data_IF_277813524762
#
_entry.id   IF_277813524762
#
_cell.length_a   1.000
_cell.length_b   1.000
_cell.length_c   1.000
_cell.angle_alpha   90.00
_cell.angle_beta   90.00
_cell.angle_gamma   90.00
#
_symmetry.space_group_name_H-M   'P 1'
#
loop_
_entity.id
_entity.type
_entity.pdbx_description
1 polymer ?
#
# COMPACT_ATOMS: atom_id res chain seq x y z
N UNK A 1 13.98 10.02 17.51
CA UNK A 1 15.58 9.30 17.73
C UNK A 1 15.49 8.33 16.63
N UNK A 2 15.98 8.26 15.88
CA UNK A 2 16.50 7.43 14.96
C UNK A 2 15.52 6.23 14.50
N UNK A 3 14.45 6.56 13.75
CA UNK A 3 13.41 5.60 13.09
C UNK A 3 14.37 6.27 11.37
N UNK A 4 15.39 4.87 11.35
CA UNK A 4 16.30 5.07 9.91
C UNK A 4 15.46 4.36 9.33
N UNK A 5 15.41 4.90 7.87
CA UNK A 5 15.31 3.98 6.61
C UNK A 5 16.22 3.02 6.50
N UNK A 6 15.79 1.64 6.47
CA UNK A 6 16.93 0.54 6.08
C UNK A 6 16.09 0.12 4.93
N UNK A 7 17.48 0.22 3.50
CA UNK A 7 17.51 -0.48 2.40
C UNK A 7 17.88 -2.28 2.27
N UNK A 8 16.93 -2.56 2.24
CA UNK A 8 17.11 -3.96 1.90
C UNK A 8 17.34 -4.81 0.32
N UNK A 9 18.26 -4.96 -0.16
CA UNK A 9 18.25 -5.12 -1.26
C UNK A 9 18.00 -6.24 -1.73
N UNK A 10 17.49 -6.78 -2.48
CA UNK A 10 16.98 -8.11 -3.06
C UNK A 10 18.49 -9.43 -3.60
N UNK A 11 19.17 -8.86 -3.71
CA UNK A 11 20.47 -9.56 -4.07
C UNK A 11 21.43 -9.45 -2.82
N UNK A 12 21.35 -8.84 -1.53
CA UNK A 12 22.17 -9.18 -0.63
C UNK A 12 22.08 -10.32 0.10
N UNK A 13 21.40 -11.28 0.10
CA UNK A 13 20.90 -12.47 0.39
C UNK A 13 22.16 -13.69 -0.26
N UNK A 14 22.68 -14.01 1.12
CA UNK A 14 23.57 -15.67 0.56
C UNK A 14 22.94 -17.16 0.13
N UNK A 15 21.96 -16.40 0.38
CA UNK A 15 20.81 -18.10 0.18
C UNK A 15 20.57 -18.03 -1.31
N UNK A 16 19.95 -17.02 -2.24
CA UNK A 16 19.69 -16.88 -3.42
C UNK A 16 20.80 -15.88 -3.80
N UNK A 17 20.98 -16.06 -5.49
CA UNK A 17 21.71 -15.55 -6.19
C UNK A 17 20.85 -15.05 -7.30
N UNK A 18 19.39 -15.45 -7.09
CA UNK A 18 18.19 -15.15 -8.27
C UNK A 18 17.49 -13.36 -7.84
N UNK A 19 16.82 -12.71 -8.90
CA UNK A 19 16.30 -11.85 -8.43
C UNK A 19 14.56 -12.60 -7.77
N UNK A 20 13.91 -11.90 -6.25
CA UNK A 20 12.74 -12.62 -6.20
C UNK A 20 12.00 -12.50 -7.18
N UNK A 21 11.00 -13.67 -7.45
CA UNK A 21 9.85 -14.46 -8.32
C UNK A 21 8.62 -13.46 -7.46
N UNK A 22 8.23 -13.61 -6.30
CA UNK A 22 7.42 -13.22 -5.70
C UNK A 22 7.64 -12.24 -4.07
N UNK A 23 6.41 -12.10 -3.17
CA UNK A 23 6.79 -10.73 -2.45
C UNK A 23 7.46 -11.68 -0.91
N UNK A 24 6.67 -13.36 -1.04
CA UNK A 24 7.64 -13.83 -0.01
C UNK A 24 8.79 -14.22 -0.14
N UNK A 25 9.60 -14.64 -1.44
CA UNK A 25 10.95 -14.43 -1.66
C UNK A 25 11.65 -13.23 -1.12
N UNK A 26 10.81 -12.01 -1.71
CA UNK A 26 11.60 -10.67 -1.38
C UNK A 26 11.47 -10.58 0.31
N UNK A 27 10.40 -11.11 0.74
CA UNK A 27 11.02 -10.68 2.51
C UNK A 27 11.47 -11.77 2.91
N UNK A 28 12.01 -12.44 2.54
CA UNK A 28 13.09 -13.28 3.05
C UNK A 28 14.42 -12.93 3.73
N UNK A 29 15.02 -11.86 2.92
CA UNK A 29 15.87 -10.73 3.43
C UNK A 29 15.61 -9.80 4.69
N UNK A 30 14.11 -9.62 4.80
CA UNK A 30 14.04 -9.21 5.98
C UNK A 30 14.06 -9.33 7.21
N UNK A 31 14.28 -10.76 7.15
CA UNK A 31 14.09 -12.46 8.27
C UNK A 31 15.21 -11.49 9.20
N UNK A 32 16.44 -11.85 8.68
CA UNK A 32 17.28 -11.05 9.42
C UNK A 32 17.79 -9.97 10.33
N UNK A 33 16.91 -8.85 9.61
CA UNK A 33 16.60 -7.67 10.18
C UNK A 33 15.49 -7.42 11.46
N UNK A 34 14.17 -8.19 11.26
CA UNK A 34 12.98 -8.08 11.95
C UNK A 34 13.55 -9.40 13.56
N UNK A 35 14.59 -9.73 13.17
CA UNK A 35 14.67 -11.01 13.97
C UNK A 35 15.21 -10.44 15.13
N UNK A 36 15.70 -9.09 14.87
CA UNK A 36 17.04 -8.54 15.89
C UNK A 36 16.43 -7.39 16.06
N UNK A 37 14.70 -7.02 15.83
CA UNK A 37 14.29 -5.35 16.25
C UNK A 37 13.73 -6.04 17.58
N UNK A 38 13.62 -5.30 18.13
CA UNK A 38 12.53 -4.88 20.04
C UNK A 38 11.07 -4.67 19.43
N UNK A 39 11.24 -4.40 18.30
CA UNK A 39 9.36 -3.97 18.66
C UNK A 39 8.68 -5.33 17.85
N UNK A 40 7.33 -5.83 18.87
CA UNK A 40 6.67 -6.94 18.42
C UNK A 40 6.00 -7.04 17.26
N UNK A 41 5.15 -5.62 16.94
CA UNK A 41 4.37 -5.76 15.88
C UNK A 41 4.86 -5.37 14.65
N UNK A 42 4.42 -5.40 13.22
CA UNK A 42 5.01 -4.99 12.12
C UNK A 42 3.55 -4.71 11.08
N UNK A 43 3.94 -3.49 10.55
CA UNK A 43 2.99 -3.13 9.28
C UNK A 43 3.98 -3.65 8.12
N UNK A 44 3.35 -4.55 7.36
CA UNK A 44 3.84 -5.00 6.06
C UNK A 44 2.93 -3.80 4.77
N UNK A 45 3.51 -3.27 4.20
CA UNK A 45 2.41 -2.78 3.51
C UNK A 45 3.42 -2.65 1.53
N UNK A 46 2.29 -2.59 0.66
CA UNK A 46 2.93 -2.23 -0.91
C UNK A 46 3.43 -1.18 -1.09
N UNK A 47 4.46 -0.84 -1.99
CA UNK A 47 4.78 0.58 -2.07
C UNK A 47 4.08 1.30 -3.35
N UNK A 48 3.24 0.55 -3.85
CA UNK A 48 2.46 0.63 -5.17
C UNK A 48 1.22 1.87 -4.63
N UNK A 49 0.83 2.15 -3.23
CA UNK A 49 -0.29 2.46 -2.95
C UNK A 49 -0.73 4.00 -2.30
N UNK A 50 -1.02 5.16 -3.35
CA UNK A 50 -1.11 6.09 -2.27
C UNK A 50 -2.78 6.47 -1.80
N UNK A 51 -2.09 6.99 -0.90
CA UNK A 51 -3.32 7.24 0.24
C UNK A 51 -3.11 7.80 1.42
N UNK A 52 -4.18 8.52 2.32
CA UNK A 52 -4.22 8.95 3.36
C UNK A 52 -4.22 7.67 4.49
N UNK A 53 -3.31 7.03 5.10
CA UNK A 53 -3.76 6.21 5.87
C UNK A 53 -3.08 6.20 7.20
N UNK A 54 -4.16 6.38 8.00
CA UNK A 54 -3.70 6.76 9.58
C UNK A 54 -3.02 4.96 9.83
N UNK A 55 -2.25 4.62 10.06
CA UNK A 55 -0.90 3.44 10.75
C UNK A 55 -1.45 4.04 12.19
N UNK A 56 -1.62 4.68 13.00
CA UNK A 56 -1.86 4.74 14.54
C UNK A 56 -3.00 4.68 14.53
N UNK A 57 -4.24 4.66 13.98
CA UNK A 57 -6.07 4.82 14.23
C UNK A 57 -6.05 2.86 13.82
N UNK A 58 -4.93 2.06 12.44
CA UNK A 58 -5.30 0.94 11.84
C UNK A 58 -4.15 0.42 12.86
N UNK A 59 -3.49 0.45 13.79
CA UNK A 59 -2.73 -0.14 14.72
C UNK A 59 -3.64 -0.14 16.38
N UNK A 60 -4.01 0.58 16.60
CA UNK A 60 -5.21 0.92 17.91
C UNK A 60 -6.21 -0.33 17.59
N UNK A 61 -7.01 -0.18 16.47
CA UNK A 61 -7.84 -0.91 15.94
C UNK A 61 -7.29 -2.36 15.84
N UNK A 62 -5.90 -2.97 15.47
CA UNK A 62 -5.53 -4.07 15.35
C UNK A 62 -5.32 -4.53 17.05
N UNK A 63 -5.15 -3.54 18.23
CA UNK A 63 -5.02 -3.99 19.17
C UNK A 63 -6.16 -3.99 19.91
N UNK A 64 -7.15 -3.48 19.66
CA UNK A 64 -8.55 -3.09 20.52
C UNK A 64 -9.75 -4.53 20.22
N UNK A 65 -9.26 -4.92 19.01
CA UNK A 65 -9.61 -6.12 18.49
C UNK A 65 -9.10 -7.40 18.89
N UNK A 66 -7.88 -7.49 19.67
CA UNK A 66 -7.18 -8.29 19.72
C UNK A 66 -7.16 -9.64 18.06
N UNK A 67 -6.58 -8.77 17.17
CA UNK A 67 -6.45 -9.20 15.80
C UNK A 67 -5.19 -10.18 15.86
N UNK A 68 -4.61 -11.44 15.61
CA UNK A 68 -4.06 -11.78 14.81
C UNK A 68 -3.19 -11.26 13.93
N UNK A 69 -4.25 -10.57 12.74
CA UNK A 69 -4.05 -10.02 11.33
C UNK A 69 -5.02 -8.97 11.57
N UNK A 70 -4.55 -7.47 11.12
CA UNK A 70 -5.81 -6.90 10.50
C UNK A 70 -5.07 -6.62 8.79
N UNK A 71 -5.92 -6.95 8.20
CA UNK A 71 -5.91 -6.30 6.78
C UNK A 71 -6.98 -4.87 6.26
N UNK A 72 -5.94 -4.06 5.92
CA UNK A 72 -6.55 -3.09 5.11
C UNK A 72 -7.42 -3.25 3.93
N UNK A 73 -8.55 -2.81 3.55
CA UNK A 73 -9.38 -2.82 2.65
C UNK A 73 -9.56 -1.30 1.91
N UNK A 74 -9.95 -1.03 0.65
CA UNK A 74 -10.85 -0.46 -0.06
C UNK A 74 -12.22 -0.56 -1.00
N UNK A 75 -13.16 0.45 -0.47
CA UNK A 75 -14.39 -0.28 -1.84
C UNK A 75 -14.00 0.65 -3.31
N UNK A 76 -14.10 -0.71 -3.74
CA UNK A 76 -13.43 -0.69 -5.32
C UNK A 76 -13.24 -1.86 -5.90
N UNK A 77 -13.74 -1.41 -7.53
CA UNK A 77 -13.48 -2.93 -8.28
C UNK A 77 -12.39 -3.37 -8.08
N UNK A 78 -11.90 -4.45 -8.26
CA UNK A 78 -10.98 -4.94 -8.07
C UNK A 78 -10.73 -5.59 -9.54
N UNK A 79 -9.56 -5.27 -9.74
CA UNK A 79 -7.98 -5.62 -10.77
C UNK A 79 -8.27 -6.84 -10.81
N UNK A 80 -7.51 -7.25 -11.70
CA UNK A 80 -6.65 -8.89 -12.61
C UNK A 80 -5.80 -9.57 -11.03
N UNK A 81 -6.04 -10.38 -10.46
CA UNK A 81 -5.10 -10.95 -9.33
C UNK A 81 -5.55 -10.58 -8.13
N UNK A 82 -6.65 -9.11 -7.92
CA UNK A 82 -6.61 -8.95 -6.68
C UNK A 82 -7.73 -9.91 -5.53
N UNK A 83 -7.74 -9.67 -4.48
CA UNK A 83 -8.84 -10.52 -3.74
C UNK A 83 -9.60 -9.63 -2.89
N UNK A 84 -10.66 -10.27 -2.89
CA UNK A 84 -12.02 -9.39 -2.25
C UNK A 84 -11.87 -9.78 -0.71
N UNK A 85 -12.01 -9.25 -0.06
CA UNK A 85 -12.35 -9.88 2.08
C UNK A 85 -13.70 -9.50 2.36
N UNK A 86 -14.20 -10.79 2.62
CA UNK A 86 -15.50 -10.63 3.42
C UNK A 86 -15.56 -10.97 4.59
N UNK A 87 -16.66 -10.07 5.41
CA UNK A 87 -16.42 -10.24 6.71
C UNK A 87 -17.77 -9.81 6.93
N UNK A 88 -17.84 -10.21 8.06
CA UNK A 88 -19.45 -9.96 9.53
C UNK A 88 -19.70 -8.49 9.59
N UNK A 89 -20.48 -8.57 10.51
CA UNK A 89 -20.89 -7.11 11.40
C UNK A 89 -19.88 -6.67 12.51
N UNK A 90 -18.99 -7.46 12.34
CA UNK A 90 -17.79 -6.89 13.26
C UNK A 90 -16.42 -6.85 12.65
N UNK A 91 -16.64 -6.89 11.13
CA UNK A 91 -15.51 -7.08 10.82
C UNK A 91 -14.50 -8.01 10.50
N UNK A 92 -15.15 -9.15 11.70
CA UNK A 92 -13.96 -10.15 11.31
C UNK A 92 -14.58 -10.94 9.75
N UNK A 93 -13.29 -11.09 9.29
CA UNK A 93 -12.74 -11.95 8.18
C UNK A 93 -13.04 -13.11 8.26
N UNK A 94 -13.92 -13.49 7.27
CA UNK A 94 -14.57 -15.10 7.30
C UNK A 94 -14.12 -15.98 5.89
N UNK A 95 -14.13 -15.19 4.89
CA UNK A 95 -14.30 -15.44 3.62
C UNK A 95 -12.97 -14.43 2.59
N UNK A 96 -12.10 -14.88 1.61
CA UNK A 96 -11.83 -14.28 0.66
C UNK A 96 -11.72 -14.80 -0.79
N UNK A 97 -12.06 -13.63 -1.77
CA UNK A 97 -12.57 -14.09 -3.18
C UNK A 97 -11.26 -13.82 -3.70
N UNK A 98 -10.59 -14.66 -4.50
CA UNK A 98 -9.59 -13.96 -5.65
C UNK A 98 -10.00 -13.60 -7.21
N UNK A 99 -9.93 -12.77 -7.10
CA UNK A 99 -10.27 -12.24 -8.70
C UNK A 99 -9.25 -12.46 -10.05
N UNK A 100 -9.26 -13.39 -10.77
CA UNK A 100 -8.34 -13.88 -11.90
C UNK A 100 -8.49 -13.47 -12.80
N UNK A 101 -9.73 -12.28 -13.10
CA UNK A 101 -10.19 -11.55 -14.21
C UNK A 101 -10.76 -10.15 -13.83
N UNK A 102 -10.40 -9.92 -12.90
CA UNK A 102 -10.93 -8.65 -11.95
C UNK A 102 -12.50 -8.49 -11.86
N UNK A 103 -13.21 -7.58 -11.64
CA UNK A 103 -14.62 -7.71 -11.06
C UNK A 103 -15.01 -5.75 -11.52
N UNK A 104 -16.06 -6.17 -12.02
CA UNK A 104 -17.01 -4.77 -12.24
C UNK A 104 -17.60 -4.47 -11.49
N UNK A 105 -18.09 -5.09 -10.44
CA UNK A 105 -18.75 -4.72 -9.30
C UNK A 105 -17.59 -3.92 -7.98
N UNK A 106 -18.26 -3.34 -7.21
CA UNK A 106 -17.40 -2.60 -6.24
C UNK A 106 -17.55 -3.49 -5.00
N UNK A 107 -16.67 -4.04 -4.01
CA UNK A 107 -16.43 -5.10 -3.16
C UNK A 107 -15.13 -4.11 -2.23
N UNK A 108 -15.22 -4.90 -0.78
CA UNK A 108 -14.26 -4.94 -0.26
C UNK A 108 -12.89 -5.47 -0.76
N UNK A 109 -11.86 -4.43 -1.55
CA UNK A 109 -10.83 -5.15 -2.21
C UNK A 109 -9.90 -5.08 -1.01
N UNK A 110 -8.57 -6.05 -1.07
CA UNK A 110 -7.75 -5.68 0.15
C UNK A 110 -7.04 -4.96 -0.72
N UNK A 111 -5.79 -3.94 0.15
CA UNK A 111 -5.76 -2.66 0.09
C UNK A 111 -3.46 -3.42 0.34
N UNK A 112 -3.19 -4.64 -0.06
CA UNK A 112 -1.93 -5.07 0.51
C UNK A 112 -1.66 -4.62 1.92
N UNK A 113 -2.10 -4.22 2.33
CA UNK A 113 -1.65 -3.43 4.14
C UNK A 113 -1.87 -4.27 5.56
N UNK A 114 -1.07 -4.90 5.87
CA UNK A 114 -1.44 -6.02 7.11
C UNK A 114 -0.56 -5.16 8.48
N UNK A 115 -1.66 -5.45 9.13
CA UNK A 115 -0.83 -5.56 10.92
C UNK A 115 -1.02 -6.94 11.40
N UNK A 116 0.36 -7.03 11.95
CA UNK A 116 0.43 -8.59 12.69
C UNK A 116 1.96 -8.49 13.66
N UNK A 117 1.77 -9.76 14.02
CA UNK A 117 2.96 -9.63 15.19
C UNK A 117 4.43 -9.77 14.14
N UNK A 118 5.64 -9.58 14.60
CA UNK A 118 6.45 -10.10 13.50
C UNK A 118 6.69 -12.21 13.77
N UNK A 119 6.99 -12.10 14.95
CA UNK A 119 6.68 -13.63 14.95
C UNK A 119 5.77 -14.06 14.03
N UNK A 120 4.71 -14.38 13.65
CA UNK A 120 3.58 -13.96 12.78
C UNK A 120 4.06 -14.32 11.18
N UNK A 121 4.74 -13.01 11.07
CA UNK A 121 4.88 -12.37 9.60
C UNK A 121 6.35 -13.59 9.47
N UNK A 122 7.80 -13.94 10.36
CA UNK A 122 8.07 -14.61 9.72
C UNK A 122 7.72 -15.83 10.01
N UNK A 123 7.28 -16.44 10.47
CA UNK A 123 6.52 -18.12 10.35
C UNK A 123 5.84 -18.02 8.75
N UNK A 124 5.02 -16.79 8.48
CA UNK A 124 4.60 -17.05 7.60
C UNK A 124 5.64 -17.17 6.68
N UNK A 125 6.67 -16.27 6.50
CA UNK A 125 7.56 -16.34 5.03
C UNK A 125 8.23 -17.57 5.03
N UNK A 126 8.96 -18.43 6.68
CA UNK A 126 9.73 -19.49 6.64
C UNK A 126 8.90 -20.31 6.02
N UNK A 127 7.79 -21.05 6.15
CA UNK A 127 6.56 -21.86 5.45
C UNK A 127 6.35 -21.20 4.15
N UNK A 128 5.88 -20.32 4.07
CA UNK A 128 5.81 -20.21 2.70
C UNK A 128 6.48 -20.53 1.46
N UNK A 129 8.24 -20.20 2.16
CA UNK A 129 9.51 -20.58 1.13
C UNK A 129 9.07 -22.23 1.01
N UNK A 130 9.02 -22.45 2.08
CA UNK A 130 8.42 -24.31 2.08
C UNK A 130 7.82 -24.96 1.25
N UNK A 131 6.84 -24.14 1.07
CA UNK A 131 5.70 -24.36 0.57
C UNK A 131 4.70 -24.05 -1.11
N UNK A 132 6.00 -22.70 -1.26
CA UNK A 132 5.83 -22.19 -2.83
C UNK A 132 4.61 -21.05 -2.89
N UNK A 133 4.67 -20.25 -1.38
CA UNK A 133 3.54 -19.63 -1.34
C UNK A 133 4.18 -17.99 -2.26
N UNK A 134 3.06 -17.22 -2.91
CA UNK A 134 3.54 -15.90 -3.61
C UNK A 134 2.50 -15.17 -2.62
N UNK A 135 1.57 -15.13 -2.17
CA UNK A 135 0.30 -14.39 -1.50
C UNK A 135 0.16 -14.43 -0.69
N UNK A 136 0.39 -13.51 0.38
CA UNK A 136 -0.09 -13.72 2.19
C UNK A 136 -2.11 -14.00 2.04
N UNK A 137 -2.60 -13.34 1.74
CA UNK A 137 -3.54 -13.32 2.08
C UNK A 137 -4.35 -14.42 1.27
N UNK A 138 -3.64 -14.98 -0.27
CA UNK A 138 -4.37 -16.07 -0.70
C UNK A 138 -3.67 -17.35 -0.26
N UNK A 139 -2.84 -17.26 0.12
CA UNK A 139 -1.53 -18.94 0.13
C UNK A 139 -1.87 -18.84 1.83
N UNK A 140 -1.50 -18.01 3.00
CA UNK A 140 -1.79 -18.48 4.21
C UNK A 140 -2.94 -17.91 4.51
N UNK A 141 -3.65 -16.67 5.00
CA UNK A 141 -4.98 -16.40 5.57
C UNK A 141 -6.00 -16.72 5.44
N UNK A 142 -6.52 -16.62 3.96
CA UNK A 142 -7.68 -17.27 3.52
C UNK A 142 -7.53 -19.41 3.86
N UNK A 143 -6.69 -19.50 3.92
CA UNK A 143 -6.27 -21.36 4.44
C UNK A 143 -6.16 -21.20 6.01
N UNK A 144 -6.17 -20.26 6.80
CA UNK A 144 -6.19 -20.56 8.42
C UNK A 144 -7.17 -19.33 9.05
N UNK A 145 -8.63 -19.17 8.35
CA UNK A 145 -9.27 -17.69 9.00
C UNK A 145 -10.39 -18.62 10.11
N UNK A 146 -10.44 -20.08 10.24
CA UNK A 146 -10.87 -20.49 11.07
C UNK A 146 -10.26 -21.16 12.49
N UNK A 147 -8.58 -20.59 12.64
CA UNK A 147 -7.84 -20.68 13.56
C UNK A 147 -7.36 -19.18 14.08
N UNK A 148 -7.30 -18.33 12.73
CA UNK A 148 -6.70 -16.82 13.13
C UNK A 148 -8.04 -15.69 13.38
N UNK A 149 -7.92 -15.49 14.00
CA UNK A 149 -8.78 -13.60 14.47
C UNK A 149 -8.10 -12.64 13.24
N UNK A 150 -8.71 -12.81 12.49
CA UNK A 150 -8.51 -11.70 11.13
C UNK A 150 -9.59 -10.95 11.12
N UNK A 151 -9.13 -9.61 11.02
CA UNK A 151 -10.14 -8.37 10.86
C UNK A 151 -10.00 -7.12 9.51
N UNK A 152 -10.93 -6.84 9.39
CA UNK A 152 -10.99 -6.27 8.08
C UNK A 152 -10.73 -4.66 8.66
N UNK A 153 -9.88 -3.70 8.35
CA UNK A 153 -9.94 -2.12 8.61
C UNK A 153 -10.11 -1.55 6.95
N UNK A 154 -10.99 -0.24 7.11
CA UNK A 154 -11.61 0.21 6.14
C UNK A 154 -10.73 1.38 5.82
N UNK A 155 -9.75 1.97 4.79
CA UNK A 155 -9.12 3.18 4.86
C UNK A 155 -9.57 4.33 4.12
N UNK A 156 -10.14 5.06 5.37
CA UNK A 156 -11.29 6.47 4.45
C UNK A 156 -10.24 6.99 4.08
N UNK A 157 -10.89 7.52 3.18
CA UNK A 157 -10.63 8.76 2.40
C UNK A 157 -9.79 8.38 1.07
N UNK A 158 -9.17 8.80 0.42
CA UNK A 158 -8.32 8.99 -1.02
C UNK A 158 -7.37 7.61 -1.06
N UNK A 159 -7.49 6.63 -1.84
CA UNK A 159 -6.42 5.59 -2.03
C UNK A 159 -6.46 4.99 -3.03
N UNK A 160 -5.72 5.06 -4.42
CA UNK A 160 -5.52 4.45 -5.29
C UNK A 160 -4.46 3.64 -5.17
N UNK A 161 -4.32 2.60 -6.39
CA UNK A 161 -3.21 1.25 -6.30
C UNK A 161 -2.65 2.03 -7.94
N UNK A 162 -0.82 1.99 -7.69
CA UNK A 162 -0.16 2.30 -9.33
C UNK A 162 -0.10 0.92 -9.41
N UNK A 163 -0.29 0.32 -10.65
CA UNK A 163 0.23 -0.87 -11.55
C UNK A 163 0.42 -1.26 -12.80
N UNK A 164 0.21 0.74 -13.29
CA UNK A 164 -0.02 0.76 -14.70
C UNK A 164 1.25 2.27 -14.65
N UNK A 165 1.00 2.74 -16.00
CA UNK A 165 1.73 3.99 -16.34
C UNK A 165 -0.01 4.96 -16.15
N UNK A 166 -1.19 3.71 -16.86
CA UNK A 166 -2.28 4.26 -16.86
C UNK A 166 -2.90 4.95 -15.48
N UNK A 167 -2.46 4.35 -14.31
CA UNK A 167 -2.90 4.60 -12.94
C UNK A 167 -2.58 5.82 -12.42
N UNK A 168 -1.19 5.86 -13.33
CA UNK A 168 -0.28 6.88 -12.57
C UNK A 168 -0.74 8.10 -13.00
N UNK A 169 -1.09 8.06 -14.71
CA UNK A 169 -1.72 8.88 -15.01
C UNK A 169 -3.21 9.41 -14.34
N UNK A 170 -4.28 8.79 -14.52
CA UNK A 170 -5.31 9.20 -13.69
C UNK A 170 -5.05 9.49 -12.56
N UNK A 171 -4.35 9.25 -11.79
CA UNK A 171 -3.87 9.71 -10.57
C UNK A 171 -3.50 11.24 -10.29
N UNK A 172 -2.90 11.50 -11.35
CA UNK A 172 -2.23 13.15 -11.39
C UNK A 172 -3.35 13.80 -11.70
N UNK A 173 -4.70 13.12 -12.49
CA UNK A 173 -6.02 13.39 -12.96
C UNK A 173 -6.74 14.16 -11.99
N UNK A 174 -6.77 12.98 -11.09
CA UNK A 174 -7.52 12.90 -9.76
C UNK A 174 -7.10 14.07 -8.93
N UNK A 175 -5.84 14.46 -8.95
CA UNK A 175 -5.17 15.68 -7.90
C UNK A 175 -5.21 17.16 -8.73
N UNK A 176 -6.16 17.20 -10.04
CA UNK A 176 -5.91 18.28 -10.69
C UNK A 176 -7.97 18.78 -9.98
N UNK A 177 -8.69 17.54 -8.92
CA UNK A 177 -9.70 18.02 -8.36
C UNK A 177 -9.33 18.34 -6.84
N UNK A 178 -9.93 19.99 -6.39
CA UNK A 178 -9.45 20.34 -5.43
C UNK A 178 -9.73 19.45 -3.97
N UNK A 179 -10.51 18.71 -3.93
CA UNK A 179 -11.42 17.81 -3.33
C UNK A 179 -10.33 16.81 -2.89
N UNK A 180 -9.86 15.95 -4.05
CA UNK A 180 -8.62 14.85 -3.69
C UNK A 180 -7.43 15.63 -3.51
N UNK A 181 -6.86 17.07 -4.02
CA UNK A 181 -6.01 17.44 -3.36
C UNK A 181 -5.87 17.76 -1.80
N UNK A 182 -6.81 18.20 -1.10
CA UNK A 182 -7.06 18.44 0.01
C UNK A 182 -6.94 17.51 0.54
N UNK A 183 -7.81 16.38 0.04
CA UNK A 183 -7.84 14.66 0.66
C UNK A 183 -6.31 14.33 1.10
N UNK A 184 -5.73 14.22 0.28
CA UNK A 184 -4.36 13.49 -0.26
C UNK A 184 -3.26 14.38 0.71
N UNK A 185 -3.33 15.54 1.06
CA UNK A 185 -2.02 16.54 1.17
C UNK A 185 -2.10 17.48 2.47
N UNK A 186 -3.80 17.29 2.94
CA UNK A 186 -4.46 18.44 3.89
C UNK A 186 -4.99 17.18 5.03
N UNK A 187 -4.94 16.30 5.21
CA UNK A 187 -5.40 15.25 5.98
C UNK A 187 -4.91 14.92 7.68
N UNK A 188 -4.03 15.85 7.68
CA UNK A 188 -3.10 15.96 8.63
C UNK A 188 -2.36 14.47 8.99
N UNK A 189 -1.81 13.71 7.88
CA UNK A 189 -0.70 13.06 7.68
C UNK A 189 0.27 13.14 7.18
N UNK A 190 1.00 13.76 7.18
CA UNK A 190 2.22 14.68 6.10
C UNK A 190 2.75 13.47 5.35
N UNK A 191 2.66 13.85 4.34
CA UNK A 191 2.72 13.28 2.93
C UNK A 191 4.77 14.06 2.99
N UNK A 192 5.55 13.15 3.43
CA UNK A 192 6.84 13.87 3.24
C UNK A 192 7.87 13.48 2.04
N UNK A 193 7.64 14.36 1.45
CA UNK A 193 8.53 13.84 -0.22
C UNK A 193 9.94 14.89 0.11
N UNK A 194 10.94 14.43 -1.11
CA UNK A 194 11.68 15.05 -1.29
C UNK A 194 11.84 16.92 -1.58
N UNK A 195 12.12 17.34 -0.63
CA UNK A 195 12.58 19.23 -0.72
C UNK A 195 12.92 19.35 -2.05
N UNK A 196 12.67 19.93 -2.80
CA UNK A 196 13.64 20.58 -4.21
C UNK A 196 13.60 21.75 -3.74
N UNK A 197 14.94 22.35 -3.80
CA UNK A 197 14.88 23.95 -3.76
C UNK A 197 15.18 24.62 -4.98
N UNK A 198 14.11 23.89 -6.38
CA UNK A 198 13.85 24.00 -7.35
C UNK A 198 13.52 26.49 -7.36
N UNK A 199 13.61 27.09 -8.61
CA UNK A 199 13.12 28.52 -8.98
C UNK A 199 11.54 28.00 -8.90
N UNK A 200 10.62 29.43 -8.66
CA UNK A 200 9.37 29.02 -8.99
C UNK A 200 9.48 28.78 -10.43
N UNK A 201 7.84 28.85 -10.76
CA UNK A 201 7.83 28.22 -12.51
C UNK A 201 7.90 29.93 -12.98
N UNK A 202 8.65 29.41 -14.32
CA UNK A 202 8.71 30.89 -15.29
C UNK A 202 7.39 30.75 -16.40
N UNK A 203 6.64 32.07 -16.21
CA UNK A 203 5.25 32.10 -17.14
C UNK A 203 6.20 32.74 -18.09
N UNK A 204 6.37 32.38 -19.23
CA UNK A 204 6.42 33.36 -20.82
C UNK A 204 5.87 33.92 -21.07
N UNK A 205 5.72 34.67 -22.55
CA UNK A 205 4.74 35.94 -23.06
C UNK A 205 3.45 35.34 -23.48
N UNK A 206 3.68 34.02 -24.05
CA UNK A 206 2.71 33.35 -24.60
C UNK A 206 1.86 32.69 -23.41
N UNK A 207 2.49 32.26 -22.45
CA UNK A 207 1.65 31.66 -21.51
C UNK A 207 0.12 31.75 -20.96
N UNK A 208 -0.62 30.72 -21.08
CA UNK A 208 -1.88 30.54 -20.91
C UNK A 208 -2.26 29.27 -19.95
N UNK A 209 -2.13 29.14 -18.77
CA UNK A 209 -2.42 27.93 -17.91
C UNK A 209 -4.03 28.04 -17.41
N UNK A 210 -4.79 26.79 -17.44
CA UNK A 210 -5.93 26.40 -16.85
C UNK A 210 -5.81 25.00 -16.59
N UNK A 211 -6.95 24.99 -15.50
CA UNK A 211 -7.10 24.13 -14.24
C UNK A 211 -5.74 22.76 -14.79
N UNK A 212 -4.54 23.50 -13.84
CA UNK A 212 -3.09 22.83 -14.19
C UNK A 212 -2.47 22.66 -12.80
N UNK A 213 -1.71 21.37 -12.53
CA UNK A 213 -0.52 21.40 -11.67
C UNK A 213 0.82 21.71 -12.07
N UNK A 214 1.53 22.40 -11.80
CA UNK A 214 2.48 22.66 -11.95
C UNK A 214 3.88 22.62 -11.25
N UNK A 215 4.79 21.74 -11.46
CA UNK A 215 6.15 21.70 -10.53
C UNK A 215 6.73 22.78 -10.35
N UNK A 216 7.66 23.07 -9.55
CA UNK A 216 8.56 23.70 -8.97
C UNK A 216 9.49 23.56 -10.52
N UNK A 217 10.21 24.77 -10.62
CA UNK A 217 11.29 24.94 -11.44
C UNK A 217 11.02 24.79 -13.48
N UNK A 218 9.68 24.77 -13.89
CA UNK A 218 9.03 24.86 -14.78
C UNK A 218 9.13 25.76 -15.43
N UNK A 219 9.39 25.66 -16.89
CA UNK A 219 8.89 26.71 -17.78
C UNK A 219 8.28 27.15 -18.79
N UNK A 220 6.92 27.29 -18.56
CA UNK A 220 5.75 27.34 -19.90
C UNK A 220 5.39 28.56 -20.63
N UNK A 221 5.73 28.36 -21.99
CA UNK A 221 5.73 29.51 -23.50
C UNK A 221 4.51 29.02 -24.46
N UNK A 222 3.95 28.52 -23.71
CA UNK A 222 2.69 27.99 -24.50
C UNK A 222 1.13 27.92 -23.95
N UNK A 223 0.38 26.85 -24.14
CA UNK A 223 -1.38 26.49 -23.30
C UNK A 223 -0.89 25.01 -22.78
N UNK A 224 -1.53 25.19 -21.71
CA UNK A 224 -1.35 24.11 -20.37
C UNK A 224 -2.92 24.19 -20.26
N UNK A 225 -3.38 22.48 -20.11
CA UNK A 225 -4.96 22.80 -19.53
C UNK A 225 -5.09 21.43 -19.04
N UNK A 226 -5.88 21.02 -18.19
CA UNK A 226 -6.02 19.98 -17.27
C UNK A 226 -4.79 18.62 -17.46
N UNK A 227 -3.68 19.33 -16.94
CA UNK A 227 -2.85 18.86 -16.69
C UNK A 227 -2.08 18.68 -15.16
#
# INVERSE_FOLDING_TARGET
KNSGLTLITPLSNYLSTRIPQNKIEALVNTMVYTENLKEEYCILADTNIIGTIDFKEMFQYHVDTGSDITVAYHYRKPEIGESQIIFDKDYKVYETLYHFNGSNETCATQSKIYIMTKELLNGIIKKGMTLGWEDILRDYVSKNLDTLNVYAYEIKGYSKVINSVKDYFDFNQDLLKPETLTTVFDSGTDILTRVQDSVPTHYGEHSNVKSSLLGDGSCINGTVENS
#
